data_IF_116199284293
#
_entry.id   IF_116199284293
#
_cell.length_a   1.000
_cell.length_b   1.000
_cell.length_c   1.000
_cell.angle_alpha   90.00
_cell.angle_beta   90.00
_cell.angle_gamma   90.00
#
_symmetry.space_group_name_H-M   'P 1'
#
loop_
_entity.id
_entity.type
_entity.pdbx_description
1 polymer ?
#
# COMPACT_ATOMS: atom_id res chain seq x y z
N UNK A 1 18.72 -25.99 -103.11
CA UNK A 1 17.77 -25.23 -103.40
C UNK A 1 16.80 -25.95 -102.04
N UNK A 2 16.48 -25.10 -101.39
CA UNK A 2 15.99 -25.45 -99.31
C UNK A 2 14.79 -26.22 -99.83
N UNK A 3 15.21 -27.21 -98.94
CA UNK A 3 13.82 -27.68 -98.04
C UNK A 3 13.85 -27.90 -96.76
N UNK A 4 12.72 -27.11 -95.85
CA UNK A 4 12.68 -26.61 -94.47
C UNK A 4 11.91 -28.19 -94.23
N UNK A 5 12.26 -28.92 -93.57
CA UNK A 5 11.04 -29.86 -92.29
C UNK A 5 11.00 -29.50 -91.28
N UNK A 6 9.67 -28.97 -90.88
CA UNK A 6 9.50 -28.95 -89.61
C UNK A 6 8.56 -30.06 -88.66
N UNK A 7 9.30 -29.51 -87.46
CA UNK A 7 8.90 -30.63 -86.07
C UNK A 7 8.38 -30.19 -85.38
N UNK A 8 6.94 -31.06 -85.10
CA UNK A 8 6.13 -30.57 -84.28
C UNK A 8 6.44 -31.27 -82.83
N UNK A 9 6.53 -30.28 -81.91
CA UNK A 9 6.52 -30.53 -80.31
C UNK A 9 5.62 -30.65 -80.06
N UNK A 10 4.80 -31.88 -79.36
CA UNK A 10 4.08 -32.53 -78.16
C UNK A 10 4.20 -31.82 -77.14
N UNK A 11 3.52 -30.38 -76.45
CA UNK A 11 3.73 -29.84 -75.09
C UNK A 11 2.75 -30.42 -74.12
N UNK A 12 3.35 -31.62 -72.80
CA UNK A 12 2.85 -32.46 -71.93
C UNK A 12 2.48 -30.92 -70.78
N UNK A 13 1.62 -30.40 -70.74
CA UNK A 13 1.07 -29.50 -69.38
C UNK A 13 0.66 -30.43 -68.79
N UNK A 14 1.84 -30.41 -67.66
CA UNK A 14 1.22 -30.73 -66.33
C UNK A 14 0.84 -30.27 -65.30
N UNK A 15 -0.30 -30.04 -64.89
CA UNK A 15 -1.04 -29.30 -63.55
C UNK A 15 -0.60 -29.98 -61.99
N UNK A 16 -0.01 -29.45 -61.49
CA UNK A 16 0.71 -29.57 -60.22
C UNK A 16 -0.66 -28.57 -59.40
N UNK A 17 -1.39 -29.41 -58.71
CA UNK A 17 -2.49 -28.79 -57.56
C UNK A 17 -1.79 -28.02 -56.86
N UNK A 18 -1.09 -26.48 -56.81
CA UNK A 18 -1.03 -26.24 -55.21
C UNK A 18 -1.73 -25.43 -53.95
N UNK A 19 -1.56 -27.41 -53.35
CA UNK A 19 -2.30 -27.40 -52.00
C UNK A 19 -2.13 -25.95 -51.21
N UNK A 20 -2.68 -25.24 -50.87
CA UNK A 20 -2.66 -23.90 -50.70
C UNK A 20 -2.74 -24.56 -48.77
N UNK A 21 -1.70 -24.41 -48.27
CA UNK A 21 -1.64 -24.81 -46.49
C UNK A 21 -2.44 -23.46 -45.88
N UNK A 22 -3.72 -23.33 -45.76
CA UNK A 22 -4.16 -22.27 -45.10
C UNK A 22 -3.35 -22.07 -43.99
N UNK A 23 -2.46 -20.79 -43.84
CA UNK A 23 -1.81 -20.55 -42.00
C UNK A 23 -3.32 -20.47 -41.33
N UNK A 24 -3.27 -21.14 -40.74
CA UNK A 24 -4.56 -20.60 -39.69
C UNK A 24 -4.08 -19.20 -38.70
N UNK A 25 -4.30 -18.28 -38.91
CA UNK A 25 -3.81 -16.96 -37.93
C UNK A 25 -4.22 -17.52 -36.78
N UNK A 26 -3.28 -17.41 -35.98
CA UNK A 26 -3.99 -17.55 -34.22
C UNK A 26 -5.30 -16.23 -33.96
N UNK A 27 -5.89 -16.77 -33.00
CA UNK A 27 -7.11 -15.93 -33.19
C UNK A 27 -6.62 -14.27 -32.29
N UNK A 28 -6.46 -13.09 -32.74
CA UNK A 28 -6.38 -11.96 -31.98
C UNK A 28 -6.40 -11.86 -30.44
N UNK A 29 -5.25 -11.49 -29.47
CA UNK A 29 -6.12 -11.17 -28.33
C UNK A 29 -6.93 -10.63 -27.81
N UNK A 30 -7.59 -11.71 -27.46
CA UNK A 30 -9.58 -11.16 -26.60
C UNK A 30 -9.23 -10.13 -25.23
N UNK A 31 -8.95 -8.92 -25.73
CA UNK A 31 -8.84 -8.06 -25.01
C UNK A 31 -10.52 -8.26 -23.98
N UNK A 32 -10.60 -7.92 -22.74
CA UNK A 32 -11.60 -8.05 -22.27
C UNK A 32 -12.48 -7.15 -22.74
N UNK A 33 -13.73 -7.21 -23.11
CA UNK A 33 -14.52 -5.98 -23.56
C UNK A 33 -14.93 -5.07 -22.50
N UNK A 34 -14.63 -3.88 -22.75
CA UNK A 34 -15.32 -2.98 -22.27
C UNK A 34 -16.61 -3.27 -21.00
N UNK A 35 -17.20 -3.59 -22.04
CA UNK A 35 -18.45 -3.99 -21.11
C UNK A 35 -18.65 -5.14 -20.13
N UNK A 36 -17.38 -6.03 -20.02
CA UNK A 36 -17.49 -7.40 -19.13
C UNK A 36 -16.88 -6.87 -18.02
N UNK A 37 -15.36 -5.64 -18.09
CA UNK A 37 -15.13 -5.12 -16.74
C UNK A 37 -16.25 -4.30 -16.18
N UNK A 38 -16.92 -3.10 -16.94
CA UNK A 38 -17.71 -2.38 -16.05
C UNK A 38 -19.11 -3.18 -15.16
N UNK A 39 -19.33 -4.37 -15.82
CA UNK A 39 -20.22 -5.55 -15.22
C UNK A 39 -19.74 -5.95 -13.82
N UNK A 40 -17.99 -6.32 -13.95
CA UNK A 40 -17.30 -6.94 -12.93
C UNK A 40 -17.45 -5.68 -11.83
N UNK A 41 -17.22 -4.76 -12.26
CA UNK A 41 -17.18 -3.36 -11.50
C UNK A 41 -18.47 -2.73 -10.41
N UNK A 42 -19.31 -3.44 -11.26
CA UNK A 42 -20.26 -3.03 -10.85
C UNK A 42 -20.95 -3.88 -9.56
N UNK A 43 -20.81 -5.46 -10.14
CA UNK A 43 -20.92 -6.29 -9.22
C UNK A 43 -20.07 -6.38 -7.92
N UNK A 44 -18.85 -5.82 -8.13
CA UNK A 44 -17.85 -5.39 -6.47
C UNK A 44 -18.04 -4.37 -5.76
N UNK A 45 -18.94 -3.87 -6.00
CA UNK A 45 -20.31 -2.37 -5.58
C UNK A 45 -20.77 -3.32 -4.44
N UNK A 46 -21.35 -4.26 -4.83
CA UNK A 46 -22.16 -4.94 -3.79
C UNK A 46 -21.57 -6.50 -2.83
N UNK A 47 -20.60 -6.72 -3.52
CA UNK A 47 -19.80 -7.44 -2.88
C UNK A 47 -18.90 -6.69 -1.78
N UNK A 48 -17.98 -5.54 -2.03
CA UNK A 48 -17.86 -4.46 -0.89
C UNK A 48 -18.86 -4.04 -0.08
N UNK A 49 -20.22 -3.62 -0.50
CA UNK A 49 -21.08 -3.44 0.59
C UNK A 49 -21.46 -4.99 1.55
N UNK A 50 -21.35 -5.93 1.02
CA UNK A 50 -21.77 -7.32 1.78
C UNK A 50 -20.46 -7.86 2.62
N UNK A 51 -19.27 -7.14 2.35
CA UNK A 51 -17.99 -7.47 2.68
C UNK A 51 -17.76 -6.69 4.19
N UNK A 52 -18.46 -5.55 4.21
CA UNK A 52 -18.24 -4.37 4.82
C UNK A 52 -19.05 -4.69 6.03
N UNK A 53 -20.32 -5.35 6.05
CA UNK A 53 -21.23 -5.94 7.04
C UNK A 53 -21.18 -7.10 7.92
N UNK A 54 -19.78 -7.81 7.44
CA UNK A 54 -18.82 -8.80 8.10
C UNK A 54 -18.03 -7.78 9.11
N UNK A 55 -18.59 -7.42 10.43
CA UNK A 55 -17.60 -6.53 11.46
C UNK A 55 -16.30 -7.82 11.66
N UNK A 56 -14.99 -7.13 11.06
CA UNK A 56 -13.53 -7.64 11.64
C UNK A 56 -12.94 -6.88 12.07
N UNK A 57 -13.97 -5.70 13.19
CA UNK A 57 -12.65 -4.44 13.92
C UNK A 57 -11.49 -5.87 14.64
N UNK A 58 -10.21 -5.16 14.71
CA UNK A 58 -9.37 -5.79 15.18
C UNK A 58 -8.45 -4.76 16.40
N UNK A 59 -8.32 -5.31 17.83
CA UNK A 59 -9.28 -7.05 18.35
C UNK A 59 -10.60 -6.91 18.33
N UNK A 60 -11.06 -8.35 18.21
CA UNK A 60 -10.49 -9.03 18.12
C UNK A 60 -10.27 -10.02 16.69
N UNK A 61 -10.49 -9.28 16.12
CA UNK A 61 -10.83 -10.12 14.31
C UNK A 61 -11.85 -11.15 14.43
N UNK A 62 -12.44 -11.08 13.38
CA UNK A 62 -12.79 -11.98 12.59
C UNK A 62 -13.14 -12.36 10.75
N UNK A 63 -12.05 -12.24 10.67
CA UNK A 63 -11.18 -12.41 9.25
C UNK A 63 -11.42 -13.55 8.51
N UNK A 64 -12.01 -14.47 9.77
CA UNK A 64 -12.47 -15.82 9.03
C UNK A 64 -13.70 -15.91 8.42
N UNK A 65 -15.01 -15.14 8.59
CA UNK A 65 -16.28 -14.97 8.01
C UNK A 65 -16.02 -14.23 6.82
N UNK A 66 -15.06 -12.98 6.73
CA UNK A 66 -14.84 -12.34 6.15
C UNK A 66 -14.16 -13.06 4.15
N UNK A 67 -12.76 -14.04 4.90
CA UNK A 67 -12.64 -14.45 3.90
C UNK A 67 -13.35 -15.84 3.29
N UNK A 68 -14.19 -16.41 4.12
CA UNK A 68 -15.32 -16.97 3.56
C UNK A 68 -16.08 -16.79 2.75
N UNK A 69 -17.02 -15.64 2.85
CA UNK A 69 -17.61 -14.94 1.97
C UNK A 69 -17.12 -14.60 0.96
N UNK A 70 -15.40 -14.10 0.86
CA UNK A 70 -14.51 -13.74 -0.48
C UNK A 70 -14.49 -15.58 -1.27
N UNK A 71 -14.26 -16.70 -0.26
CA UNK A 71 -14.18 -17.54 -1.33
C UNK A 71 -15.65 -18.17 -1.86
N UNK A 72 -16.53 -17.87 -1.16
CA UNK A 72 -17.69 -18.12 -1.95
C UNK A 72 -17.86 -17.47 -3.35
N UNK A 73 -17.05 -16.18 -3.45
CA UNK A 73 -17.82 -15.48 -4.68
C UNK A 73 -16.64 -16.43 -5.73
N UNK A 74 -15.40 -16.30 -5.13
CA UNK A 74 -14.08 -17.11 -5.87
C UNK A 74 -14.49 -18.60 -6.38
N UNK A 75 -15.62 -19.42 -5.93
CA UNK A 75 -15.98 -20.48 -5.98
C UNK A 75 -16.89 -20.90 -7.02
N UNK A 76 -17.76 -19.83 -7.17
CA UNK A 76 -19.21 -19.20 -8.39
C UNK A 76 -18.24 -18.83 -9.60
N UNK A 77 -17.19 -18.32 -9.49
CA UNK A 77 -16.22 -18.43 -10.67
C UNK A 77 -15.27 -19.28 -10.67
N UNK A 78 -15.64 -20.44 -10.41
CA UNK A 78 -14.44 -21.35 -11.01
C UNK A 78 -13.21 -21.23 -10.57
N UNK A 79 -12.51 -20.55 -9.96
CA UNK A 79 -11.30 -19.72 -9.23
C UNK A 79 -10.72 -20.52 -8.37
N UNK A 80 -10.00 -21.47 -7.98
CA UNK A 80 -9.55 -21.97 -7.15
C UNK A 80 -9.13 -21.22 -5.84
N UNK A 81 -9.95 -21.62 -4.58
CA UNK A 81 -9.33 -20.71 -3.56
C UNK A 81 -9.34 -21.35 -2.08
N UNK A 82 -7.82 -21.64 -1.37
CA UNK A 82 -7.87 -21.96 -0.31
C UNK A 82 -8.03 -20.87 0.79
N UNK A 83 -8.78 -21.78 1.81
CA UNK A 83 -9.06 -20.52 3.20
C UNK A 83 -8.29 -21.55 4.19
N UNK A 84 -7.34 -21.11 4.59
CA UNK A 84 -6.58 -21.21 6.31
C UNK A 84 -6.75 -20.51 7.22
N UNK A 85 -7.50 -21.37 8.09
CA UNK A 85 -7.12 -20.76 9.79
C UNK A 85 -6.22 -20.30 10.71
N UNK A 86 -5.61 -19.53 10.63
CA UNK A 86 -4.40 -18.76 11.46
C UNK A 86 -4.71 -19.16 13.23
N UNK A 87 -5.64 -18.44 13.45
CA UNK A 87 -6.40 -19.01 15.28
C UNK A 87 -7.86 -18.77 14.92
N UNK A 88 -8.53 -18.94 16.34
CA UNK A 88 -9.79 -19.28 16.17
C UNK A 88 -10.46 -17.84 16.00
N UNK A 89 -11.31 -18.30 14.69
CA UNK A 89 -12.06 -17.24 13.68
C UNK A 89 -11.42 -15.93 13.17
N UNK A 90 -9.98 -16.07 13.06
CA UNK A 90 -9.00 -15.80 12.24
C UNK A 90 -8.28 -16.32 11.12
N UNK A 91 -8.68 -16.34 9.66
CA UNK A 91 -8.16 -16.73 8.71
C UNK A 91 -7.89 -15.57 7.57
N UNK A 92 -7.22 -16.35 6.95
CA UNK A 92 -6.62 -15.75 5.30
C UNK A 92 -7.09 -16.83 4.13
N UNK A 93 -7.22 -16.00 2.85
CA UNK A 93 -7.77 -16.39 1.69
C UNK A 93 -6.86 -16.46 0.91
N UNK A 94 -6.33 -17.50 0.03
CA UNK A 94 -5.21 -17.40 -1.01
C UNK A 94 -6.19 -18.44 -2.32
N UNK A 95 -6.12 -17.47 -3.16
CA UNK A 95 -6.69 -17.79 -4.86
C UNK A 95 -5.34 -17.60 -5.65
N UNK A 96 -5.60 -18.41 -7.11
CA UNK A 96 -4.53 -17.96 -7.83
C UNK A 96 -5.14 -18.51 -9.15
N UNK A 97 -4.84 -17.56 -10.44
CA UNK A 97 -4.94 -17.99 -11.77
C UNK A 97 -3.69 -18.07 -12.10
N UNK A 98 -3.52 -19.30 -12.50
CA UNK A 98 -2.13 -20.11 -12.81
C UNK A 98 -2.09 -19.88 -14.25
N UNK A 99 -0.95 -19.50 -14.73
CA UNK A 99 -0.50 -19.13 -16.19
C UNK A 99 -0.29 -20.16 -16.61
N UNK A 100 -0.42 -19.78 -18.54
CA UNK A 100 -0.28 -21.23 -19.12
C UNK A 100 1.43 -21.50 -19.47
N UNK A 101 2.61 -20.92 -19.14
CA UNK A 101 3.77 -21.26 -18.97
C UNK A 101 4.60 -22.18 -17.94
N UNK A 102 5.47 -22.51 -18.08
CA UNK A 102 5.84 -23.21 -16.66
C UNK A 102 6.04 -22.49 -15.43
N UNK A 103 5.14 -22.77 -14.55
CA UNK A 103 5.32 -22.32 -13.20
C UNK A 103 6.80 -21.76 -12.55
N UNK A 104 7.05 -20.70 -12.43
CA UNK A 104 8.25 -19.56 -11.84
C UNK A 104 7.44 -18.58 -10.99
N UNK A 105 7.95 -18.97 -9.72
CA UNK A 105 7.81 -18.05 -8.84
C UNK A 105 7.86 -16.20 -8.46
N UNK A 106 9.34 -16.38 -9.27
CA UNK A 106 9.63 -15.53 -9.53
C UNK A 106 9.78 -14.13 -10.42
N UNK A 107 8.53 -15.11 -11.33
CA UNK A 107 7.60 -13.67 -12.23
C UNK A 107 6.40 -13.82 -11.99
N UNK A 108 5.58 -14.27 -10.62
CA UNK A 108 4.19 -14.27 -10.16
C UNK A 108 3.49 -13.03 -9.99
N UNK A 109 3.26 -12.38 -10.01
CA UNK A 109 2.25 -11.23 -9.17
C UNK A 109 1.44 -11.56 -8.19
N UNK A 110 1.68 -11.47 -6.66
CA UNK A 110 0.40 -11.07 -5.56
C UNK A 110 0.00 -10.04 -5.49
N UNK A 111 -1.31 -9.86 -5.45
CA UNK A 111 -2.21 -9.05 -5.09
C UNK A 111 -2.82 -9.36 -3.34
N UNK A 112 -2.49 -8.61 -3.01
CA UNK A 112 -1.95 -8.22 -1.64
C UNK A 112 -3.44 -7.44 -0.97
N UNK A 113 -4.13 -7.52 0.09
CA UNK A 113 -5.16 -6.83 0.89
C UNK A 113 -5.43 -6.92 2.39
N UNK A 114 -5.80 -6.72 2.97
CA UNK A 114 -6.28 -6.92 4.40
C UNK A 114 -7.87 -6.92 4.78
N UNK A 115 -8.21 -7.78 5.56
CA UNK A 115 -9.60 -7.63 5.67
C UNK A 115 -10.51 -6.99 7.29
N UNK A 116 -9.12 -7.14 7.86
CA UNK A 116 -9.72 -6.41 9.48
C UNK A 116 -9.61 -5.26 9.34
N UNK A 117 -10.16 -4.57 10.71
CA UNK A 117 -10.50 -2.80 10.53
C UNK A 117 -9.83 -2.34 11.74
N UNK A 118 -9.87 -1.17 11.88
CA UNK A 118 -9.79 -0.19 13.46
C UNK A 118 -10.94 -0.51 13.89
N UNK A 119 -11.39 -0.32 15.18
CA UNK A 119 -12.63 0.41 16.01
C UNK A 119 -13.26 1.48 15.37
N UNK A 120 -14.40 1.35 15.80
CA UNK A 120 -15.02 2.83 15.65
C UNK A 120 -15.60 3.08 17.08
N UNK A 121 -16.54 4.59 16.91
CA UNK A 121 -16.85 4.96 17.81
C UNK A 121 -18.44 5.19 17.46
N UNK A 122 -19.22 4.13 17.53
CA UNK A 122 -20.74 4.40 16.52
C UNK A 122 -21.33 5.51 16.85
N UNK A 123 -21.14 5.95 17.47
CA UNK A 123 -22.41 7.09 18.24
C UNK A 123 -21.77 8.61 17.62
N UNK A 124 -20.39 8.01 17.16
CA UNK A 124 -19.95 9.27 16.01
C UNK A 124 -20.39 9.75 14.56
N UNK A 125 -21.10 8.32 14.35
CA UNK A 125 -21.50 7.67 13.09
C UNK A 125 -22.68 8.24 11.97
N UNK A 126 -22.47 9.12 11.10
CA UNK A 126 -23.91 9.18 10.37
C UNK A 126 -24.60 8.07 9.94
N UNK A 127 -24.16 7.21 9.74
CA UNK A 127 -24.71 5.73 9.33
C UNK A 127 -24.28 4.78 10.04
N UNK A 128 -24.89 3.03 10.02
CA UNK A 128 -24.33 1.79 10.61
C UNK A 128 -22.84 2.07 10.12
N UNK A 129 -21.89 1.84 11.04
CA UNK A 129 -20.40 1.83 10.21
C UNK A 129 -20.17 0.01 9.65
N UNK A 130 -20.87 -0.48 9.70
CA UNK A 130 -21.07 -2.04 9.34
C UNK A 130 -22.45 -2.38 8.31
N UNK A 131 -23.04 -1.11 8.31
CA UNK A 131 -23.96 -1.21 7.56
C UNK A 131 -24.17 -1.36 5.77
N UNK A 132 -22.62 -0.79 5.19
CA UNK A 132 -22.39 -1.25 3.39
C UNK A 132 -23.66 -0.11 3.34
N UNK A 133 -23.83 0.80 3.43
CA UNK A 133 -24.95 1.87 2.91
C UNK A 133 -24.85 2.89 2.39
N UNK A 134 -25.11 2.36 0.94
CA UNK A 134 -24.92 2.88 -0.29
C UNK A 134 -25.79 4.19 -0.14
N UNK A 135 -25.04 5.39 -0.39
CA UNK A 135 -26.02 6.90 -0.14
C UNK A 135 -25.66 7.98 -0.97
N UNK A 136 -25.90 8.93 -1.57
CA UNK A 136 -25.44 10.07 -2.15
C UNK A 136 -24.06 9.79 -3.20
N UNK A 137 -24.30 8.58 -4.07
CA UNK A 137 -22.90 8.34 -4.56
C UNK A 137 -21.79 8.14 -3.93
N UNK A 138 -21.56 7.18 -2.62
CA UNK A 138 -20.69 6.86 -1.84
C UNK A 138 -21.46 5.52 -0.91
N UNK A 139 -20.36 4.42 -1.09
CA UNK A 139 -20.43 3.39 -0.18
C UNK A 139 -19.68 3.78 1.68
N UNK A 140 -20.77 3.80 2.23
CA UNK A 140 -20.45 4.17 3.56
C UNK A 140 -20.05 2.66 4.37
N UNK A 141 -19.10 2.74 5.04
CA UNK A 141 -18.40 1.72 5.83
C UNK A 141 -17.11 1.75 6.62
N UNK A 142 -16.46 1.22 7.56
CA UNK A 142 -15.52 0.82 8.19
C UNK A 142 -14.64 -0.24 6.89
N UNK A 143 -13.71 0.53 6.80
CA UNK A 143 -12.95 -0.16 5.30
C UNK A 143 -13.25 -0.36 3.88
N UNK A 144 -14.01 0.72 3.85
CA UNK A 144 -14.34 0.97 2.50
C UNK A 144 -13.54 1.46 1.96
N UNK A 145 -11.89 1.96 2.17
CA UNK A 145 -10.77 2.47 1.78
C UNK A 145 -9.62 1.44 2.39
N UNK A 146 -9.85 1.51 3.86
CA UNK A 146 -8.48 0.95 4.24
C UNK A 146 -9.37 -0.60 5.50
N UNK A 147 -8.75 -1.52 4.55
CA UNK A 147 -9.05 -1.93 3.20
C UNK A 147 -9.94 -2.92 2.22
N UNK A 148 -11.20 -2.65 3.11
CA UNK A 148 -11.83 -3.63 2.07
C UNK A 148 -11.91 -3.85 0.89
N UNK A 149 -12.00 -2.64 0.71
CA UNK A 149 -11.77 -2.17 -0.97
C UNK A 149 -10.91 -2.65 -2.13
N UNK A 150 -9.89 -2.78 -1.16
CA UNK A 150 -8.66 -3.26 -2.23
C UNK A 150 -8.72 -4.88 -2.09
N UNK A 151 -8.88 -5.05 -1.32
CA UNK A 151 -9.61 -6.65 -1.63
C UNK A 151 -10.72 -7.14 -2.24
N UNK A 152 -11.43 -6.34 -2.41
CA UNK A 152 -12.62 -6.41 -3.10
C UNK A 152 -12.19 -6.12 -4.81
N UNK A 153 -11.30 -5.09 -4.73
CA UNK A 153 -10.93 -4.63 -6.77
C UNK A 153 -9.76 -5.75 -6.59
N UNK A 154 -9.42 -6.17 -5.85
CA UNK A 154 -8.13 -7.07 -6.12
C UNK A 154 -9.02 -9.13 -6.74
N UNK A 155 -10.10 -8.88 -5.88
CA UNK A 155 -10.78 -10.17 -6.06
C UNK A 155 -11.85 -9.76 -7.85
N UNK A 156 -12.08 -8.71 -7.87
CA UNK A 156 -12.69 -8.16 -9.17
C UNK A 156 -11.70 -8.33 -10.59
N UNK A 157 -10.40 -7.94 -9.89
CA UNK A 157 -9.76 -8.12 -11.04
C UNK A 157 -9.22 -9.72 -11.61
N UNK A 158 -8.79 -10.64 -10.60
CA UNK A 158 -8.85 -11.70 -10.67
C UNK A 158 -10.30 -12.45 -11.58
N UNK A 159 -11.63 -12.25 -11.19
CA UNK A 159 -12.79 -12.27 -11.58
C UNK A 159 -12.79 -12.49 -13.06
N UNK A 160 -12.49 -10.97 -13.34
CA UNK A 160 -12.93 -10.21 -15.06
C UNK A 160 -11.61 -10.81 -15.49
N UNK A 161 -10.44 -11.15 -15.30
CA UNK A 161 -9.52 -11.92 -16.07
C UNK A 161 -9.72 -13.55 -16.25
N UNK A 162 -10.61 -13.80 -15.73
CA UNK A 162 -11.28 -15.02 -15.41
C UNK A 162 -12.12 -15.61 -16.64
N UNK A 163 -13.12 -14.44 -16.80
CA UNK A 163 -14.20 -14.19 -17.23
C UNK A 163 -13.96 -13.97 -18.65
N UNK A 164 -12.83 -12.84 -19.08
CA UNK A 164 -12.27 -12.75 -20.10
C UNK A 164 -11.32 -13.38 -20.78
N UNK A 165 -11.27 -14.59 -19.98
CA UNK A 165 -10.10 -15.80 -20.62
C UNK A 165 -8.99 -15.08 -21.30
N UNK A 166 -8.40 -14.57 -20.42
CA UNK A 166 -6.70 -13.81 -20.72
C UNK A 166 -6.34 -14.92 -20.64
N UNK A 167 -5.00 -14.76 -21.41
CA UNK A 167 -3.83 -15.87 -21.05
C UNK A 167 -2.84 -15.67 -20.52
N UNK A 168 -2.11 -15.88 -19.41
CA UNK A 168 -1.49 -15.22 -18.42
C UNK A 168 0.21 -16.01 -18.67
N UNK A 169 1.51 -15.16 -18.54
CA UNK A 169 2.31 -15.87 -19.05
C UNK A 169 2.95 -15.60 -17.15
N UNK A 170 2.62 -15.52 -16.45
CA UNK A 170 2.86 -15.57 -14.98
C UNK A 170 1.32 -15.99 -14.32
N UNK A 171 1.84 -16.89 -12.72
CA UNK A 171 0.36 -17.01 -12.15
C UNK A 171 0.44 -14.88 -11.34
N UNK A 172 -1.33 -14.72 -11.24
CA UNK A 172 -1.70 -13.82 -10.11
C UNK A 172 -2.48 -14.57 -9.35
N UNK A 173 -1.88 -13.76 -7.83
CA UNK A 173 -2.16 -14.81 -6.79
C UNK A 173 -3.00 -13.66 -5.75
N UNK A 174 -4.11 -13.96 -5.24
CA UNK A 174 -4.68 -13.31 -4.12
C UNK A 174 -4.56 -13.69 -3.20
N UNK A 175 -4.15 -12.90 -1.96
CA UNK A 175 -3.66 -13.26 -0.81
C UNK A 175 -4.87 -11.75 0.43
N UNK A 176 -5.59 -12.57 0.79
CA UNK A 176 -7.15 -11.47 1.51
C UNK A 176 -6.43 -12.31 2.61
N UNK A 177 -6.25 -11.14 3.58
CA UNK A 177 -5.65 -11.99 5.32
C UNK A 177 -5.98 -10.60 6.07
N UNK A 178 -6.07 -10.99 7.52
CA UNK A 178 -6.03 -9.84 8.28
C UNK A 178 -4.74 -9.59 9.41
N UNK A 179 -5.29 -9.07 10.53
CA UNK A 179 -3.86 -8.46 11.56
C UNK A 179 -3.06 -7.38 10.86
N UNK A 180 -3.21 -6.72 10.17
CA UNK A 180 -2.62 -5.96 9.22
C UNK A 180 -2.42 -4.33 10.37
N UNK A 181 -3.89 -3.70 10.89
CA UNK A 181 -4.29 -3.26 11.80
C UNK A 181 -3.77 -3.17 13.35
N UNK A 182 -2.72 -4.83 13.63
CA UNK A 182 -2.10 -4.64 14.94
C UNK A 182 -1.06 -4.86 14.74
N UNK A 183 0.09 -6.55 14.48
CA UNK A 183 1.48 -6.92 14.45
C UNK A 183 1.35 -8.15 13.48
N UNK A 184 0.28 -8.48 12.30
CA UNK A 184 0.42 -9.18 11.28
C UNK A 184 0.78 -10.68 11.77
N UNK A 185 0.72 -10.98 12.68
CA UNK A 185 0.68 -12.00 13.27
C UNK A 185 -0.02 -13.22 12.95
N UNK A 186 -1.26 -12.97 12.83
CA UNK A 186 -2.47 -14.08 12.39
C UNK A 186 -2.69 -13.68 10.77
N UNK A 187 -2.07 -12.66 9.91
CA UNK A 187 -2.33 -12.48 8.83
C UNK A 187 -0.38 -13.02 7.99
N UNK A 188 -0.15 -11.74 7.90
CA UNK A 188 1.04 -12.48 6.55
C UNK A 188 2.07 -12.83 7.38
N UNK A 189 2.83 -12.77 8.54
CA UNK A 189 3.51 -13.38 9.10
C UNK A 189 3.38 -14.71 9.17
N UNK A 190 2.00 -15.23 9.61
CA UNK A 190 1.37 -16.16 9.62
C UNK A 190 1.82 -17.32 8.35
N UNK A 191 1.44 -16.61 7.21
CA UNK A 191 1.27 -17.09 6.05
C UNK A 191 3.20 -17.04 5.35
N UNK A 192 3.76 -16.05 5.58
CA UNK A 192 4.89 -16.49 5.36
C UNK A 192 5.98 -17.13 6.28
N UNK A 193 5.11 -17.64 7.52
CA UNK A 193 6.23 -18.68 8.48
C UNK A 193 6.00 -20.34 7.74
N UNK A 194 4.46 -20.32 7.59
CA UNK A 194 3.92 -21.47 7.12
C UNK A 194 3.22 -22.06 5.79
N UNK A 195 3.20 -21.17 4.94
CA UNK A 195 2.37 -20.88 3.32
C UNK A 195 3.31 -20.12 2.71
N UNK A 196 4.50 -20.07 2.59
CA UNK A 196 5.26 -19.00 1.70
C UNK A 196 5.04 -19.73 -0.01
N UNK A 197 5.44 -21.01 0.10
CA UNK A 197 5.07 -21.73 -0.77
C UNK A 197 3.66 -21.50 -1.84
N UNK A 198 2.92 -21.28 -0.95
CA UNK A 198 1.25 -20.69 -1.67
C UNK A 198 1.48 -19.25 -2.06
N UNK A 199 2.34 -18.25 -1.30
CA UNK A 199 2.26 -16.68 -2.11
C UNK A 199 3.82 -16.54 -2.82
N UNK A 200 4.65 -17.53 -2.95
CA UNK A 200 5.97 -16.78 -3.56
C UNK A 200 6.04 -16.28 -4.44
N UNK A 201 6.23 -15.21 -5.04
CA UNK A 201 6.20 -14.73 -5.83
C UNK A 201 7.76 -13.16 -6.14
N UNK A 202 7.77 -12.49 -7.30
CA UNK A 202 9.05 -11.89 -7.65
C UNK A 202 8.17 -10.54 -7.15
N UNK A 203 6.89 -10.00 -7.51
CA UNK A 203 6.48 -8.67 -7.41
C UNK A 203 4.85 -8.85 -6.73
N UNK A 204 4.45 -7.81 -6.10
CA UNK A 204 3.55 -7.88 -5.30
C UNK A 204 2.92 -6.42 -5.13
N UNK A 205 1.61 -5.86 -5.65
CA UNK A 205 0.79 -5.01 -5.25
C UNK A 205 -0.16 -4.96 -3.95
N UNK A 206 -0.09 -3.96 -3.24
CA UNK A 206 -0.54 -4.26 -2.04
C UNK A 206 -1.35 -2.92 -1.23
N UNK A 207 -2.04 -2.31 -0.54
CA UNK A 207 -2.53 -1.13 0.20
C UNK A 207 -1.10 -0.11 0.02
N UNK A 208 -1.50 1.17 0.12
CA UNK A 208 -0.42 2.45 0.20
C UNK A 208 -0.44 3.19 -0.69
N UNK A 209 0.27 4.33 -1.56
CA UNK A 209 0.23 4.67 -2.46
C UNK A 209 -0.80 5.35 -2.37
N UNK A 210 -1.65 6.01 -3.48
CA UNK A 210 -2.33 7.02 -3.49
C UNK A 210 -3.16 7.20 -5.60
N UNK A 211 -4.26 7.77 -5.46
CA UNK A 211 -4.05 8.20 -6.70
C UNK A 211 -5.43 9.70 -6.30
N UNK A 212 -4.48 10.70 -5.96
CA UNK A 212 -4.73 11.85 -5.90
C UNK A 212 -5.54 13.20 -7.00
N UNK A 213 -6.80 13.17 -6.61
CA UNK A 213 -7.72 14.19 -7.50
C UNK A 213 -7.93 15.44 -6.79
N UNK A 214 -7.54 16.42 -7.68
CA UNK A 214 -7.66 18.09 -7.43
C UNK A 214 -8.39 18.68 -7.96
N UNK A 215 -9.27 19.42 -7.63
CA UNK A 215 -10.37 19.96 -8.76
C UNK A 215 -10.66 19.11 -9.79
N UNK A 216 -12.07 17.93 -9.79
CA UNK A 216 -11.87 17.28 -10.32
C UNK A 216 -11.11 16.40 -10.99
N UNK A 217 -9.65 16.55 -11.11
CA UNK A 217 -9.22 15.93 -12.13
C UNK A 217 -7.95 15.19 -11.75
N UNK A 218 -7.21 13.93 -12.15
CA UNK A 218 -6.19 13.16 -11.19
C UNK A 218 -4.82 13.69 -11.06
N UNK A 219 -4.25 14.36 -10.32
CA UNK A 219 -2.86 15.09 -10.56
C UNK A 219 -1.62 14.15 -10.32
N UNK A 220 -1.75 12.65 -9.62
CA UNK A 220 -0.97 12.03 -9.75
C UNK A 220 -1.11 10.82 -9.23
N UNK A 221 -0.56 9.87 -9.82
CA UNK A 221 -0.61 8.01 -9.53
C UNK A 221 1.02 7.96 -8.59
N UNK A 222 0.50 8.21 -7.11
CA UNK A 222 1.82 7.45 -5.85
C UNK A 222 1.47 6.84 -5.22
N UNK A 223 3.27 6.01 -6.35
CA UNK A 223 3.23 4.32 -6.40
C UNK A 223 4.02 3.75 -4.81
N UNK A 224 3.58 3.39 -4.10
CA UNK A 224 4.76 3.13 -2.67
C UNK A 224 5.65 2.18 -2.81
N UNK A 225 6.88 2.41 -2.75
CA UNK A 225 8.02 1.68 -3.06
C UNK A 225 8.78 1.41 -1.90
N UNK A 226 8.59 2.64 -0.99
CA UNK A 226 9.42 2.26 0.58
C UNK A 226 8.25 2.87 1.39
N UNK A 227 8.65 2.59 3.02
CA UNK A 227 8.02 3.20 3.95
C UNK A 227 8.82 3.26 5.28
N UNK A 228 8.13 3.69 5.81
CA UNK A 228 9.21 4.61 7.11
C UNK A 228 9.01 3.50 8.20
N UNK A 229 10.23 3.10 8.86
CA UNK A 229 9.91 1.73 10.28
C UNK A 229 9.88 2.78 11.53
N UNK A 230 8.59 2.16 12.51
CA UNK A 230 7.69 2.47 13.45
C UNK A 230 8.87 1.90 14.69
N UNK A 231 8.74 2.77 15.31
CA UNK A 231 9.93 2.72 16.64
C UNK A 231 8.97 3.29 17.99
N UNK A 232 8.95 2.29 19.14
CA UNK A 232 8.65 3.28 19.91
C UNK A 232 9.52 3.35 21.25
N UNK A 233 10.17 4.73 21.90
CA UNK A 233 10.57 4.99 22.80
C UNK A 233 10.10 5.74 23.80
N UNK A 234 10.35 4.84 25.17
CA UNK A 234 9.48 5.51 26.17
C UNK A 234 10.77 6.27 27.11
N UNK A 235 10.26 7.81 27.42
CA UNK A 235 11.03 8.55 27.92
C UNK A 235 10.96 8.46 29.23
N UNK A 236 11.53 7.73 30.33
CA UNK A 236 11.34 7.68 31.66
C UNK A 236 12.32 8.32 32.81
N UNK A 237 11.27 9.00 33.40
CA UNK A 237 12.18 10.17 34.32
C UNK A 237 11.62 9.98 35.76
N UNK A 238 12.88 9.63 36.45
CA UNK A 238 12.78 8.82 38.07
C UNK A 238 13.64 10.03 39.31
N UNK A 239 12.85 9.50 40.33
CA UNK A 239 13.23 10.30 41.49
C UNK A 239 12.11 10.00 42.69
N UNK A 240 12.72 10.74 44.24
CA UNK A 240 12.10 10.36 45.19
C UNK A 240 10.83 11.11 45.18
N UNK A 241 9.94 10.03 45.45
CA UNK A 241 8.62 10.54 46.16
C UNK A 241 8.35 11.22 46.81
N UNK A 242 7.21 12.49 47.34
CA UNK A 242 7.09 12.86 48.63
C UNK A 242 5.86 13.76 48.37
N UNK A 243 5.95 14.61 50.06
CA UNK A 243 4.85 15.16 49.91
C UNK A 243 4.50 16.13 48.94
N UNK A 244 3.50 16.90 48.12
CA UNK A 244 3.16 17.80 47.56
C UNK A 244 3.16 19.41 48.10
N UNK A 245 3.37 19.34 49.08
CA UNK A 245 3.48 20.40 50.15
C UNK A 245 4.97 21.29 50.42
N UNK A 246 5.64 20.00 49.70
CA UNK A 246 7.24 20.20 49.77
C UNK A 246 7.43 20.60 48.96
N UNK A 247 8.04 21.38 47.32
CA UNK A 247 8.33 21.14 46.46
C UNK A 247 9.71 20.72 45.98
N UNK A 248 10.21 19.69 45.14
CA UNK A 248 11.44 19.30 45.55
C UNK A 248 11.96 19.54 43.95
N UNK A 249 13.59 19.88 43.66
CA UNK A 249 14.05 20.13 42.46
C UNK A 249 14.31 18.71 41.70
N UNK A 250 14.48 17.48 42.34
CA UNK A 250 14.69 16.38 41.60
C UNK A 250 13.08 15.89 41.25
N UNK A 251 11.87 16.37 40.69
CA UNK A 251 10.34 15.93 40.81
C UNK A 251 10.68 15.28 39.32
N UNK A 252 10.18 13.61 38.95
CA UNK A 252 10.16 13.33 38.10
C UNK A 252 9.22 13.84 37.21
N UNK A 253 8.32 14.47 37.56
CA UNK A 253 7.22 15.40 36.38
C UNK A 253 7.60 16.44 35.96
N UNK A 254 8.58 17.23 36.63
CA UNK A 254 9.20 18.25 35.75
C UNK A 254 10.44 18.37 34.63
N UNK A 255 11.40 16.84 35.29
CA UNK A 255 11.99 16.50 34.09
C UNK A 255 11.92 15.83 33.56
N UNK A 256 10.65 15.43 33.23
CA UNK A 256 10.08 14.62 32.29
C UNK A 256 9.17 15.52 31.08
N UNK A 257 8.79 16.54 31.78
CA UNK A 257 7.78 17.48 30.97
C UNK A 257 9.49 18.37 30.31
N UNK A 258 10.34 18.60 30.81
CA UNK A 258 10.85 19.74 30.22
C UNK A 258 12.36 18.50 29.14
N UNK A 259 12.07 17.62 29.30
CA UNK A 259 12.86 16.25 28.41
C UNK A 259 11.75 16.39 27.18
N UNK A 260 10.82 16.03 27.09
CA UNK A 260 9.66 16.10 26.08
C UNK A 260 9.52 17.08 25.35
N UNK A 261 9.89 18.71 26.15
CA UNK A 261 10.14 19.96 25.68
C UNK A 261 10.69 19.81 24.61
N UNK A 262 11.76 19.68 25.10
CA UNK A 262 13.37 19.61 23.99
C UNK A 262 12.95 18.66 22.95
N UNK A 263 12.74 17.92 23.21
CA UNK A 263 12.69 16.31 22.13
C UNK A 263 11.29 16.97 21.11
N UNK A 264 10.04 16.98 21.54
CA UNK A 264 9.32 17.86 20.86
C UNK A 264 10.03 19.00 19.89
N UNK A 265 10.79 19.93 20.27
CA UNK A 265 11.26 21.02 19.47
C UNK A 265 12.30 20.45 18.78
N UNK A 266 12.93 19.48 18.76
CA UNK A 266 14.07 19.07 17.54
C UNK A 266 13.45 18.50 16.73
N UNK A 267 14.25 18.90 15.26
CA UNK A 267 14.00 18.36 14.04
C UNK A 267 15.55 17.31 13.34
N UNK A 268 15.13 16.51 13.29
CA UNK A 268 16.23 15.64 12.88
C UNK A 268 16.80 16.33 11.20
N UNK A 269 18.12 16.04 11.00
CA UNK A 269 18.44 16.68 9.58
C UNK A 269 17.88 15.88 8.73
N UNK A 270 17.96 16.89 7.45
CA UNK A 270 17.37 16.39 6.48
C UNK A 270 18.19 15.13 5.61
N UNK A 271 17.41 14.03 5.09
CA UNK A 271 18.24 12.93 4.70
C UNK A 271 17.27 12.16 3.02
N UNK A 272 16.90 13.12 2.28
CA UNK A 272 15.73 12.73 1.34
C UNK A 272 16.68 11.48 0.12
N UNK A 273 16.66 10.51 0.85
CA UNK A 273 16.77 8.71 0.45
C UNK A 273 16.01 9.19 -1.48
N UNK A 274 16.62 8.09 -2.53
CA UNK A 274 16.31 7.63 -3.70
C UNK A 274 15.07 7.83 -4.30
N UNK A 275 14.01 7.38 -3.06
CA UNK A 275 12.69 7.55 -3.57
C UNK A 275 12.05 9.00 -3.16
N UNK A 276 12.12 9.46 -2.08
CA UNK A 276 11.92 11.10 -1.56
C UNK A 276 12.46 12.16 -2.93
N UNK A 277 13.74 11.44 -3.13
CA UNK A 277 14.29 12.80 -4.24
C UNK A 277 13.19 12.46 -5.83
N UNK A 278 13.09 11.18 -6.03
CA UNK A 278 12.58 11.01 -7.27
C UNK A 278 10.84 11.41 -7.11
N UNK A 279 10.30 11.53 -5.99
CA UNK A 279 9.20 11.98 -5.47
C UNK A 279 9.04 13.49 -5.94
N UNK A 280 9.72 14.25 -5.25
CA UNK A 280 9.98 15.57 -5.27
C UNK A 280 10.01 15.97 -6.79
N UNK A 281 11.30 15.46 -7.51
CA UNK A 281 11.59 15.46 -8.77
C UNK A 281 10.06 15.46 -9.33
N UNK A 282 9.36 14.17 -9.28
CA UNK A 282 8.15 14.46 -10.44
C UNK A 282 7.04 15.26 -9.49
N UNK A 283 6.45 15.12 -8.35
CA UNK A 283 5.54 16.13 -8.22
C UNK A 283 6.03 17.85 -8.56
N UNK A 284 7.23 18.28 -8.75
CA UNK A 284 7.68 19.49 -9.19
C UNK A 284 7.23 19.50 -10.74
N UNK A 285 6.82 18.89 -11.71
CA UNK A 285 6.25 19.22 -13.03
C UNK A 285 4.96 19.82 -12.45
N UNK A 286 4.13 19.27 -11.59
CA UNK A 286 2.59 19.56 -11.48
C UNK A 286 2.23 21.18 -10.35
N UNK A 287 3.41 21.19 -9.69
CA UNK A 287 2.64 22.08 -8.52
C UNK A 287 3.10 22.99 -8.81
N UNK A 288 2.86 24.39 -7.82
CA UNK A 288 3.27 26.04 -8.49
C UNK A 288 4.40 26.15 -8.81
N UNK A 289 4.82 26.60 -9.09
CA UNK A 289 6.51 27.60 -9.76
C UNK A 289 7.27 27.91 -8.40
N UNK A 290 6.90 28.05 -6.92
CA UNK A 290 7.48 28.43 -6.03
C UNK A 290 7.50 27.23 -5.20
N UNK A 291 7.08 26.30 -5.17
CA UNK A 291 6.85 25.13 -4.77
C UNK A 291 7.57 24.12 -5.16
N UNK A 292 7.68 23.98 -6.72
CA UNK A 292 8.29 23.45 -7.29
C UNK A 292 10.08 23.74 -7.67
N UNK A 293 10.34 25.08 -7.02
CA UNK A 293 11.32 25.11 -6.84
C UNK A 293 12.14 25.09 -5.55
N UNK A 294 11.89 24.56 -4.65
CA UNK A 294 11.91 23.85 -3.73
C UNK A 294 12.62 23.18 -3.64
N UNK A 295 11.30 22.11 -4.30
CA UNK A 295 11.58 20.47 -4.39
C UNK A 295 12.67 20.31 -5.31
N UNK A 296 13.06 21.14 -6.55
CA UNK A 296 14.10 20.57 -7.23
C UNK A 296 15.36 21.43 -6.31
N UNK A 297 15.61 22.05 -5.66
CA UNK A 297 16.42 22.62 -4.89
C UNK A 297 16.75 21.48 -3.97
N UNK A 298 16.06 20.42 -3.44
CA UNK A 298 16.85 19.69 -2.87
C UNK A 298 17.67 18.57 -3.25
N UNK A 299 18.24 18.89 -4.74
CA UNK A 299 19.11 18.29 -5.74
C UNK A 299 20.09 19.07 -5.52
N UNK A 300 20.36 19.94 -4.87
CA UNK A 300 21.77 21.38 -4.71
C UNK A 300 21.90 21.03 -3.24
N UNK A 301 23.48 20.86 -3.18
CA UNK A 301 23.80 20.35 -1.77
C UNK A 301 23.35 21.49 -0.62
N UNK A 302 24.08 22.39 -1.52
CA UNK A 302 24.12 24.39 -0.65
C UNK A 302 22.81 24.62 -0.56
N UNK A 303 21.61 24.12 -1.14
CA UNK A 303 20.56 24.62 -0.85
C UNK A 303 19.48 23.67 -0.01
N UNK A 304 20.22 21.82 -0.21
CA UNK A 304 18.85 21.05 0.22
C UNK A 304 18.46 21.74 2.09
N UNK A 305 19.27 22.07 2.40
CA UNK A 305 18.63 22.08 4.00
C UNK A 305 17.73 23.60 3.56
N UNK A 306 18.11 24.75 3.05
CA UNK A 306 16.55 25.39 3.22
C UNK A 306 15.39 25.01 2.23
N UNK A 307 15.58 24.07 1.37
CA UNK A 307 14.73 23.70 0.70
C UNK A 307 13.66 22.69 1.46
N UNK A 308 14.60 21.60 2.31
CA UNK A 308 13.80 20.68 3.11
C UNK A 308 12.70 21.49 4.02
N UNK A 309 13.43 22.61 4.99
CA UNK A 309 12.63 23.50 5.72
C UNK A 309 11.25 24.32 4.91
N UNK A 310 11.99 24.73 4.04
CA UNK A 310 10.32 25.61 3.19
C UNK A 310 9.75 24.40 3.13
N UNK A 311 10.01 23.24 2.09
CA UNK A 311 9.07 22.06 2.12
C UNK A 311 8.10 21.79 3.77
N UNK A 312 9.15 21.46 4.67
CA UNK A 312 8.45 21.41 6.38
C UNK A 312 7.24 21.96 6.44
N UNK A 313 7.43 23.03 6.17
CA UNK A 313 6.72 24.40 6.33
C UNK A 313 5.58 24.36 5.62
N UNK A 314 5.46 23.72 4.74
CA UNK A 314 4.44 23.73 3.65
C UNK A 314 3.58 22.56 3.62
N UNK A 315 4.18 21.45 4.37
CA UNK A 315 3.55 20.57 4.73
C UNK A 315 4.14 19.33 5.53
N UNK A 316 3.09 18.96 6.76
CA UNK A 316 3.40 18.07 7.32
C UNK A 316 3.73 16.46 6.94
N UNK A 317 3.07 16.18 5.88
CA UNK A 317 4.03 15.20 5.50
C UNK A 317 5.47 15.16 4.66
N UNK A 318 5.50 16.05 3.89
CA UNK A 318 6.69 16.40 3.00
C UNK A 318 7.80 16.52 4.60
N UNK A 319 7.77 17.23 5.48
CA UNK A 319 8.33 16.94 6.68
C UNK A 319 8.78 15.66 6.88
N UNK A 320 7.53 14.43 7.24
CA UNK A 320 8.01 13.25 7.71
C UNK A 320 8.91 13.03 6.70
N UNK A 321 8.37 13.05 5.39
CA UNK A 321 9.20 11.84 4.21
C UNK A 321 10.67 12.71 4.28
N UNK A 322 11.04 13.54 4.60
CA UNK A 322 12.38 14.04 4.73
C UNK A 322 13.77 13.77 5.68
N UNK A 323 12.86 13.24 7.05
CA UNK A 323 13.61 13.04 7.82
C UNK A 323 13.11 11.97 9.20
N UNK A 324 13.87 11.30 9.64
CA UNK A 324 13.42 10.92 11.20
C UNK A 324 12.49 11.89 11.94
N UNK A 325 11.52 11.40 11.68
CA UNK A 325 10.17 11.90 12.36
C UNK A 325 10.19 11.60 14.21
N UNK A 326 9.87 12.13 15.48
CA UNK A 326 9.18 12.41 16.46
C UNK A 326 8.20 12.79 16.80
N UNK A 327 6.97 11.83 17.55
CA UNK A 327 6.10 12.38 17.77
C UNK A 327 5.81 11.88 19.36
N UNK A 328 5.69 13.24 20.47
CA UNK A 328 5.34 12.53 21.72
C UNK A 328 3.80 11.90 21.52
N UNK A 329 3.14 10.39 22.14
CA UNK A 329 2.08 10.69 21.33
C UNK A 329 1.34 10.34 23.20
N UNK A 330 1.95 9.64 24.28
CA UNK A 330 1.36 9.53 25.97
C UNK A 330 2.60 9.88 26.73
N UNK A 331 1.29 10.99 27.85
CA UNK A 331 2.55 11.25 28.61
C UNK A 331 1.28 10.76 30.19
N UNK A 332 2.39 10.33 31.08
CA UNK A 332 1.15 10.02 32.40
C UNK A 332 2.72 10.51 33.72
N UNK A 333 2.25 10.55 34.59
CA UNK A 333 3.27 11.30 35.42
C UNK A 333 2.10 11.14 36.64
N UNK A 334 1.98 10.35 38.07
CA UNK A 334 1.46 10.58 39.11
C UNK A 334 -0.23 10.14 39.29
N UNK A 335 -0.69 10.17 40.31
CA UNK A 335 -1.96 9.88 40.76
C UNK A 335 -2.89 10.54 42.14
N UNK A 336 -1.90 11.73 42.50
CA UNK A 336 -2.94 12.42 43.27
C UNK A 336 -2.50 13.74 43.57
N UNK A 337 -2.83 14.51 43.20
CA UNK A 337 -2.24 16.14 43.67
C UNK A 337 -1.57 16.35 44.69
N UNK A 338 -1.50 15.64 45.90
CA UNK A 338 -0.48 15.82 47.07
C UNK A 338 0.40 15.12 47.23
N UNK A 339 1.20 14.36 46.21
CA UNK A 339 2.07 13.39 45.88
C UNK A 339 2.88 13.69 44.86
N UNK A 340 4.31 13.97 45.43
CA UNK A 340 5.23 13.76 44.07
C UNK A 340 5.34 12.41 43.32
N UNK A 341 5.37 11.84 42.53
CA UNK A 341 5.43 10.84 42.02
C UNK A 341 7.14 10.50 41.83
N UNK A 342 6.96 8.79 42.50
CA UNK A 342 8.79 8.49 41.78
C UNK A 342 9.31 8.15 40.69
N UNK A 343 8.21 8.39 39.43
CA UNK A 343 8.33 7.91 38.41
C UNK A 343 7.20 8.59 37.60
N UNK A 344 7.74 9.20 35.88
CA UNK A 344 7.09 9.49 34.85
C UNK A 344 7.42 9.03 33.82
N UNK A 345 6.52 8.85 32.77
CA UNK A 345 6.81 8.16 31.67
C UNK A 345 6.05 9.04 30.22
N UNK A 346 6.94 8.88 29.34
CA UNK A 346 6.41 9.34 27.97
C UNK A 346 6.76 8.86 26.80
N UNK A 347 5.44 8.49 26.21
CA UNK A 347 5.81 7.47 24.97
C UNK A 347 5.85 8.09 23.16
N UNK A 348 7.27 8.10 22.89
CA UNK A 348 7.43 8.77 21.40
C UNK A 348 7.52 7.84 20.45
N UNK A 349 6.62 8.27 19.64
CA UNK A 349 6.43 7.31 18.23
C UNK A 349 6.96 8.06 17.27
N UNK A 350 8.31 7.04 17.13
CA UNK A 350 9.21 7.45 16.01
C UNK A 350 9.08 7.10 14.82
N UNK A 351 9.59 7.11 13.89
CA UNK A 351 9.35 6.68 12.48
C UNK A 351 10.17 7.40 12.11
N UNK A 352 11.44 6.02 11.40
CA UNK A 352 12.84 6.28 11.04
C UNK A 352 12.64 5.99 9.81
N UNK A 353 13.61 6.94 8.75
CA UNK A 353 13.95 6.43 7.45
C UNK A 353 14.82 4.89 7.11
N UNK A 354 14.15 4.48 5.97
CA UNK A 354 14.69 3.23 5.70
C UNK A 354 16.01 3.49 5.38
N UNK A 355 16.00 2.00 6.05
CA UNK A 355 17.64 1.51 6.21
C UNK A 355 18.42 2.71 7.59
N UNK A 356 17.62 3.34 8.47
CA UNK A 356 18.11 3.73 9.64
C UNK A 356 18.07 3.10 10.64
N UNK A 357 19.02 3.09 11.82
CA UNK A 357 18.64 2.46 12.86
C UNK A 357 18.34 3.33 14.48
N UNK A 358 17.63 2.39 15.31
CA UNK A 358 16.87 3.93 16.66
C UNK A 358 18.42 4.56 17.45
N UNK A 359 19.45 3.73 17.56
CA UNK A 359 20.43 3.98 18.39
C UNK A 359 20.97 5.37 18.42
N UNK A 360 21.79 5.33 16.88
CA UNK A 360 22.05 7.26 16.90
C UNK A 360 21.02 8.23 17.40
N UNK A 361 19.68 7.76 16.41
CA UNK A 361 18.78 9.01 17.76
C UNK A 361 18.61 9.25 19.05
N UNK A 362 18.75 8.03 19.81
CA UNK A 362 18.72 7.91 21.09
C UNK A 362 19.87 8.20 21.85
N UNK A 363 20.97 8.49 20.93
CA UNK A 363 21.62 8.69 21.89
C UNK A 363 22.24 10.65 21.34
N UNK A 364 21.86 11.01 20.06
CA UNK A 364 21.14 12.62 20.16
C UNK A 364 20.48 12.87 21.49
N UNK A 365 19.07 12.14 21.38
CA UNK A 365 17.89 12.88 22.27
C UNK A 365 18.62 12.58 23.62
N UNK A 366 19.19 11.53 23.91
CA UNK A 366 20.01 12.23 25.77
C UNK A 366 21.00 12.81 25.52
N UNK A 367 22.03 13.70 24.53
CA UNK A 367 22.65 14.61 24.51
C UNK A 367 21.96 15.92 24.57
N UNK A 368 20.57 16.11 24.05
CA UNK A 368 19.62 17.18 23.82
C UNK A 368 18.66 17.52 25.36
N UNK A 369 18.72 16.10 25.54
CA UNK A 369 17.94 16.25 27.24
C UNK A 369 18.73 16.30 27.67
N UNK A 370 19.91 15.73 27.78
CA UNK A 370 21.20 16.42 29.36
C UNK A 370 20.77 15.79 30.48
N UNK A 371 19.88 14.83 30.80
CA UNK A 371 19.42 14.83 32.73
C UNK A 371 19.83 13.63 32.90
N UNK A 372 20.58 13.09 33.96
CA UNK A 372 20.65 12.62 34.68
C UNK A 372 19.54 11.23 35.16
N UNK A 373 17.95 12.24 35.38
CA UNK A 373 16.93 11.02 35.91
C UNK A 373 16.55 11.05 34.62
N UNK A 374 16.38 11.65 33.44
CA UNK A 374 15.89 10.86 32.37
C UNK A 374 16.97 9.55 31.59
N UNK A 375 16.32 8.40 31.50
CA UNK A 375 16.79 7.16 30.75
C UNK A 375 15.32 6.60 29.62
N UNK A 376 15.96 6.48 28.69
CA UNK A 376 15.01 6.03 27.40
C UNK A 376 15.29 4.47 27.18
N UNK A 377 13.81 3.75 27.01
CA UNK A 377 13.89 2.32 27.28
C UNK A 377 13.00 2.32 25.56
N UNK A 378 13.72 1.66 24.63
CA UNK A 378 13.47 1.17 23.11
C UNK A 378 12.61 0.06 23.26
N UNK A 379 11.44 0.04 22.51
CA UNK A 379 10.74 -0.95 22.66
C UNK A 379 11.08 -2.14 21.25
N UNK A 380 10.49 -3.43 21.84
CA UNK A 380 11.32 -4.43 20.61
C UNK A 380 10.63 -3.48 19.03
N UNK A 381 11.18 -3.82 18.40
CA UNK A 381 10.75 -3.02 17.21
C UNK A 381 9.53 -4.11 16.16
N UNK A 382 8.51 -3.95 16.14
CA UNK A 382 7.29 -4.56 15.52
C UNK A 382 7.31 -4.87 14.61
N UNK A 383 8.28 -4.12 13.12
CA UNK A 383 8.58 -4.39 12.04
C UNK A 383 10.37 -4.39 11.82
N UNK A 384 10.83 -5.61 10.87
CA UNK A 384 12.10 -4.74 10.83
C UNK A 384 12.29 -4.12 9.55
N UNK A 385 13.00 -3.37 9.14
CA UNK A 385 13.58 -2.64 8.31
C UNK A 385 13.67 -3.31 6.73
N UNK A 386 12.78 -2.56 6.01
CA UNK A 386 12.85 -3.55 5.02
C UNK A 386 13.68 -2.32 4.11
N UNK A 387 14.27 -3.38 2.95
CA UNK A 387 14.67 -2.21 1.34
C UNK A 387 13.28 -1.74 0.63
N UNK A 388 13.84 -0.98 -0.04
CA UNK A 388 12.75 -0.53 -1.00
C UNK A 388 12.98 -0.79 -1.95
N UNK A 389 11.61 -1.16 -2.72
CA UNK A 389 11.13 -1.67 -3.99
C UNK A 389 12.02 -1.10 -5.42
N UNK A 390 12.53 -1.48 -6.05
CA UNK A 390 13.40 -0.70 -7.37
C UNK A 390 12.17 -0.11 -8.21
N UNK A 391 12.27 1.28 -8.49
CA UNK A 391 11.79 2.01 -9.38
C UNK A 391 11.98 1.52 -11.00
N UNK A 392 12.91 0.59 -11.18
CA UNK A 392 13.58 -0.34 -12.96
C UNK A 392 12.73 -1.26 -12.90
N UNK A 393 11.74 -1.71 -11.75
CA UNK A 393 11.12 -3.19 -12.06
C UNK A 393 10.12 -3.20 -13.19
N UNK A 394 9.97 -4.14 -13.70
CA UNK A 394 8.91 -4.29 -14.57
C UNK A 394 7.35 -3.94 -14.48
N UNK A 395 7.10 -4.35 -13.17
CA UNK A 395 5.66 -3.83 -12.59
C UNK A 395 5.79 -2.31 -12.14
N UNK A 396 6.26 -1.91 -11.40
CA UNK A 396 6.49 -0.25 -11.61
C UNK A 396 6.66 0.37 -13.40
N UNK A 397 7.43 0.16 -14.21
CA UNK A 397 7.47 0.22 -15.28
C UNK A 397 5.91 -0.12 -15.98
N UNK A 398 5.19 -1.16 -15.77
CA UNK A 398 3.98 -1.50 -16.06
C UNK A 398 2.85 0.00 -15.68
N UNK A 399 3.11 0.29 -14.65
CA UNK A 399 2.17 1.57 -13.60
C UNK A 399 2.33 2.44 -14.20
N UNK A 400 3.49 2.93 -14.52
CA UNK A 400 4.19 4.19 -15.29
C UNK A 400 3.25 4.42 -16.66
N UNK A 401 3.84 2.78 -17.78
CA UNK A 401 2.65 2.81 -18.71
C UNK A 401 1.30 3.29 -18.80
N UNK A 402 0.61 2.35 -17.66
CA UNK A 402 -1.17 2.06 -17.68
C UNK A 402 -1.49 3.79 -17.11
N UNK A 403 -0.76 4.27 -16.35
CA UNK A 403 -1.68 5.24 -15.60
C UNK A 403 -2.55 6.17 -16.32
N UNK A 404 -1.36 6.74 -17.64
CA UNK A 404 -1.69 8.03 -18.33
C UNK A 404 -2.78 8.25 -19.44
N UNK A 405 -3.11 6.26 -19.44
CA UNK A 405 -4.20 6.26 -20.55
C UNK A 405 -5.17 6.28 -19.87
N UNK A 406 -5.49 5.67 -18.62
CA UNK A 406 -6.41 5.76 -17.50
C UNK A 406 -6.95 7.16 -16.75
N UNK A 407 -5.70 7.82 -16.62
CA UNK A 407 -5.95 9.19 -16.02
C UNK A 407 -5.27 10.22 -17.27
N UNK A 408 -5.98 10.88 -17.69
CA UNK A 408 -4.93 11.41 -18.56
C UNK A 408 -4.06 13.03 -18.00
N UNK A 409 -3.43 13.32 -18.01
CA UNK A 409 -2.49 14.46 -17.73
C UNK A 409 -1.55 14.34 -16.31
N UNK A 410 -2.12 13.24 -15.86
CA UNK A 410 -1.58 12.57 -14.44
C UNK A 410 -0.26 12.04 -14.55
N UNK A 411 0.61 12.11 -13.52
CA UNK A 411 2.21 11.74 -13.41
C UNK A 411 2.09 10.79 -12.32
N UNK A 412 3.24 9.83 -12.43
CA UNK A 412 3.23 8.88 -11.63
C UNK A 412 4.70 8.93 -10.71
N UNK A 413 4.23 8.96 -9.76
CA UNK A 413 5.41 9.26 -8.09
C UNK A 413 5.40 7.99 -7.63
N UNK A 414 6.50 8.20 -7.59
CA UNK A 414 7.34 6.86 -6.33
C UNK A 414 7.16 7.49 -5.40
N UNK A 415 6.21 6.92 -4.13
CA UNK A 415 5.92 7.22 -3.00
C UNK A 415 7.26 6.60 -1.95
N UNK A 416 7.27 7.13 -0.81
CA UNK A 416 7.67 6.76 0.66
C UNK A 416 6.77 6.86 1.84
N UNK A 417 5.74 6.19 2.19
CA UNK A 417 4.82 5.95 3.25
C UNK A 417 5.58 6.55 4.57
N UNK A 418 4.79 7.62 4.96
CA UNK A 418 5.08 7.44 6.48
C UNK A 418 4.90 6.81 7.88
N UNK A 419 3.42 5.73 6.87
CA UNK A 419 3.00 4.75 7.76
C UNK A 419 4.32 3.26 7.44
N UNK A 420 3.43 2.37 7.59
CA UNK A 420 3.78 0.75 7.37
C UNK A 420 2.93 0.35 7.22
N UNK A 421 3.54 -0.54 6.29
CA UNK A 421 2.23 -1.80 5.70
C UNK A 421 2.88 -3.22 5.29
N UNK A 422 2.43 -4.44 5.16
CA UNK A 422 2.69 -5.70 5.05
C UNK A 422 3.69 -5.53 3.58
N UNK A 423 4.27 -4.70 3.25
CA UNK A 423 4.24 -4.69 1.81
C UNK A 423 5.72 -5.60 2.38
N UNK A 424 6.60 -4.56 3.70
CA UNK A 424 7.83 -4.09 4.42
C UNK A 424 8.17 -6.04 4.52
N UNK A 425 7.42 -6.70 4.75
CA UNK A 425 7.81 -8.37 4.99
C UNK A 425 7.88 -9.05 3.47
N UNK A 426 6.95 -8.50 2.76
CA UNK A 426 7.30 -8.89 1.45
C UNK A 426 8.66 -8.80 0.67
N UNK A 427 8.90 -7.39 0.91
CA UNK A 427 10.31 -6.88 0.34
C UNK A 427 11.31 -7.39 1.10
N UNK A 428 11.23 -7.81 2.56
CA UNK A 428 12.40 -8.70 3.19
C UNK A 428 12.68 -10.32 2.17
N UNK A 429 11.69 -10.44 1.83
CA UNK A 429 11.58 -11.86 0.89
C UNK A 429 12.15 -11.86 -0.73
N UNK A 430 12.67 -10.43 -0.36
CA UNK A 430 13.28 -9.67 -1.95
C UNK A 430 12.22 -10.07 -3.30
N UNK A 431 10.81 -9.35 -2.80
CA UNK A 431 10.15 -9.43 -3.60
C UNK A 431 9.15 -7.87 -4.13
N UNK A 432 9.68 -7.88 -5.43
CA UNK A 432 9.24 -6.11 -5.42
C UNK A 432 7.65 -5.70 -4.83
N UNK A 433 7.53 -4.86 -3.79
CA UNK A 433 6.26 -5.08 -3.31
C UNK A 433 5.76 -3.63 -3.14
N UNK A 434 5.07 -3.05 -4.28
CA UNK A 434 4.17 -1.91 -4.23
C UNK A 434 3.06 -1.53 -3.81
N UNK A 435 3.01 -0.48 -3.26
CA UNK A 435 1.46 0.00 -2.35
C UNK A 435 0.78 1.06 -3.91
N UNK A 436 -0.42 0.56 -4.28
CA UNK A 436 -0.98 1.13 -5.39
C UNK A 436 -2.59 0.91 -4.93
N UNK A 437 -3.02 2.19 -3.86
CA UNK A 437 -4.62 2.28 -3.65
C UNK A 437 -5.14 2.54 -4.73
N UNK A 438 -5.94 1.78 -5.46
CA UNK A 438 -6.42 2.10 -7.06
C UNK A 438 -7.30 3.25 -6.72
N UNK A 439 -7.79 3.90 -6.17
CA UNK A 439 -9.07 4.76 -6.44
C UNK A 439 -8.84 5.76 -6.18
N UNK A 440 -9.36 7.10 -7.30
CA UNK A 440 -9.18 8.33 -7.61
C UNK A 440 -9.65 9.12 -6.52
N UNK A 441 -9.09 9.28 -5.21
CA UNK A 441 -9.80 9.81 -4.22
C UNK A 441 -9.53 11.33 -3.97
N UNK A 442 -10.08 12.34 -3.43
CA UNK A 442 -10.12 13.43 -2.87
C UNK A 442 -10.02 13.42 -1.59
N UNK A 443 -8.80 14.46 -1.09
CA UNK A 443 -7.62 14.66 0.01
C UNK A 443 -9.30 14.45 1.26
N UNK A 444 -10.65 15.25 1.03
CA UNK A 444 -11.39 14.70 2.07
C UNK A 444 -11.86 13.57 2.25
N UNK A 445 -12.03 12.70 1.15
CA UNK A 445 -12.48 11.20 1.64
C UNK A 445 -11.43 10.53 1.96
N UNK A 446 -9.95 10.10 1.84
CA UNK A 446 -8.81 9.68 1.86
C UNK A 446 -8.47 10.27 3.70
N UNK A 447 -8.40 11.52 3.78
CA UNK A 447 -8.64 11.36 5.23
C UNK A 447 -9.32 10.41 6.49
N UNK A 448 -10.65 9.87 5.98
CA UNK A 448 -11.61 9.35 6.60
C UNK A 448 -10.96 7.99 6.93
N UNK A 449 -10.04 7.60 6.36
CA UNK A 449 -9.51 6.16 6.39
C UNK A 449 -9.42 6.65 7.93
N UNK A 450 -9.24 5.28 9.23
CA UNK A 450 -9.46 5.56 10.52
C UNK A 450 -9.94 6.26 11.21
N UNK A 451 -11.00 7.66 10.27
CA UNK A 451 -12.18 8.13 11.20
C UNK A 451 -13.09 7.66 11.02
N UNK A 452 -14.29 8.76 11.49
CA UNK A 452 -15.67 8.42 11.51
C UNK A 452 -16.33 8.88 9.77
N UNK A 453 -17.41 8.14 9.67
CA UNK A 453 -17.94 8.39 8.46
C UNK A 453 -16.62 8.00 6.77
N UNK A 454 -16.02 6.90 7.30
CA UNK A 454 -15.49 6.40 6.21
C UNK A 454 -15.90 5.84 4.74
N UNK A 455 -15.39 6.66 3.77
CA UNK A 455 -16.65 6.22 2.48
C UNK A 455 -15.86 6.27 1.38
N UNK A 456 -16.23 5.54 0.35
CA UNK A 456 -15.93 5.49 -0.89
C UNK A 456 -16.77 5.85 -1.64
N UNK A 457 -16.12 6.88 -2.85
CA UNK A 457 -17.30 7.03 -3.98
C UNK A 457 -17.13 6.22 -4.73
N UNK A 458 -18.16 5.64 -5.34
CA UNK A 458 -18.70 4.71 -6.44
C UNK A 458 -18.13 4.73 -7.52
N UNK A 459 -17.86 5.70 -8.11
CA UNK A 459 -17.23 6.23 -9.36
C UNK A 459 -16.23 6.08 -9.15
N UNK A 460 -15.53 6.32 -8.10
CA UNK A 460 -13.91 6.38 -8.08
C UNK A 460 -13.36 5.04 -7.48
N UNK A 461 -14.19 3.87 -6.94
CA UNK A 461 -14.34 2.90 -6.61
C UNK A 461 -14.40 1.88 -7.99
N UNK A 462 -15.04 2.12 -8.55
CA UNK A 462 -15.39 1.39 -10.54
C UNK A 462 -14.20 1.79 -11.13
N UNK A 463 -13.86 2.98 -11.02
CA UNK A 463 -12.68 3.63 -12.00
C UNK A 463 -11.15 2.87 -11.15
N UNK A 464 -10.65 2.58 -9.87
CA UNK A 464 -9.89 2.11 -9.49
C UNK A 464 -10.05 0.52 -9.79
N UNK A 465 -10.94 -0.04 -9.82
CA UNK A 465 -10.76 -1.61 -10.18
C UNK A 465 -10.58 -2.12 -11.73
N UNK A 466 -11.18 -0.81 -12.45
CA UNK A 466 -10.46 -0.45 -13.95
C UNK A 466 -9.31 -0.52 -14.37
N UNK A 467 -8.82 0.16 -13.54
CA UNK A 467 -6.49 0.79 -13.55
C UNK A 467 -6.05 -0.78 -13.04
N UNK A 468 -6.84 -0.74 -12.11
CA UNK A 468 -6.39 -1.94 -11.41
C UNK A 468 -6.03 -3.12 -12.31
N UNK A 469 -7.25 -3.31 -12.80
CA UNK A 469 -7.35 -4.88 -14.09
C UNK A 469 -6.36 -4.32 -15.09
N UNK A 470 -5.96 -2.95 -15.70
CA UNK A 470 -5.44 -2.95 -16.96
C UNK A 470 -3.94 -2.77 -16.20
N UNK A 471 -3.83 -2.59 -15.18
CA UNK A 471 -2.30 -2.66 -15.23
C UNK A 471 -1.68 -4.46 -14.62
N UNK A 472 -2.46 -4.96 -14.30
CA UNK A 472 -2.67 -6.38 -14.01
C UNK A 472 -2.69 -7.27 -15.24
N UNK A 473 -3.67 -6.88 -15.80
CA UNK A 473 -3.59 -7.26 -17.49
C UNK A 473 -2.38 -7.22 -18.61
N UNK A 474 -1.62 -5.97 -18.12
CA UNK A 474 -1.00 -5.71 -19.18
C UNK A 474 0.78 -6.25 -18.54
N UNK A 475 0.52 -6.20 -17.44
CA UNK A 475 1.72 -7.22 -16.45
C UNK A 475 2.00 -8.52 -16.97
N UNK A 476 0.48 -9.17 -16.70
CA UNK A 476 0.50 -10.33 -16.42
C UNK A 476 -0.43 -11.47 -17.38
N UNK A 477 -0.66 -10.35 -18.77
CA UNK A 477 -0.63 -11.06 -20.07
C UNK A 477 0.60 -11.61 -20.95
N UNK A 478 -0.12 -12.82 -21.50
CA UNK A 478 0.83 -13.74 -22.59
C UNK A 478 1.03 -12.67 -23.92
N UNK A 479 2.26 -12.52 -24.19
CA UNK A 479 2.63 -11.60 -25.63
C UNK A 479 2.78 -12.64 -26.84
#
# INVERSE_FOLDING_TARGET
MNCRLGLLLLGTVLFLGGVGLASAQAPAPVQASRPELGRVSDEAVGWLADLIRINTTNPPGNELAAVRYLAGILEREGIPAEVLESAPGRGVLIARLSSSAVPDPSRALLLLGHADVVGVQKERWSVDPFGGVIKDGYLYGRGAIDDKGMVIANLAVLVALKRAGVRLDRDVILLAEGDEEQDGDYGIEFVIRKHWEKIAAGFAINEGGRVVVKDGKVQYVGVQASEKIPVDVEVVATGPSGHGSVPRKDNPVVHLAAAVARIGAYEAPARPNTITRRYFEQLAKIEDSETAKWMRALETPERMELAARRLSEASPMWNSMLRDSIAPTILRAGIRSNVVPSEGRATLNIRLLPGDSIEPLVEEMKKLVNDPQIRFEVAPASRQPAPPSSLESTLYQTIEHVAPGEFPGAVVVPFMSTGATDSAQLRLRNVQAYGLLPFPLQEEDERRMHADDERIPLEAFRKGVDFLYRVVEEFARAK
#
